data_IF_700465376108
#
_entry.id   IF_700465376108
#
_cell.length_a   1.000
_cell.length_b   1.000
_cell.length_c   1.000
_cell.angle_alpha   90.00
_cell.angle_beta   90.00
_cell.angle_gamma   90.00
#
_symmetry.space_group_name_H-M   'P 1'
#
loop_
_entity.id
_entity.type
_entity.pdbx_description
1 polymer ?
#
# COMPACT_ATOMS: atom_id res chain seq x y z
N UNK A 1 -6.76 -16.01 7.77
CA UNK A 1 -5.70 -14.97 7.15
C UNK A 1 -5.82 -15.23 5.79
N UNK A 2 -5.47 -14.48 4.60
CA UNK A 2 -5.74 -13.79 3.37
C UNK A 2 -4.43 -14.40 2.83
N UNK A 3 -3.65 -14.37 1.68
CA UNK A 3 -2.81 -14.38 1.08
C UNK A 3 -2.70 -13.69 -0.35
N UNK A 4 -2.25 -12.23 -0.41
CA UNK A 4 -2.34 -11.78 -1.89
C UNK A 4 -1.11 -11.74 -2.76
N UNK A 5 -0.95 -11.76 -3.76
CA UNK A 5 0.08 -11.81 -4.89
C UNK A 5 -0.04 -10.49 -5.66
N UNK A 6 1.47 -9.94 -6.16
CA UNK A 6 1.03 -8.70 -6.72
C UNK A 6 2.09 -8.67 -7.61
N UNK A 7 2.20 -8.48 -9.11
CA UNK A 7 3.34 -8.26 -9.87
C UNK A 7 3.76 -6.41 -10.34
N UNK A 8 5.00 -6.45 -10.30
CA UNK A 8 4.91 -4.81 -11.04
C UNK A 8 4.85 -5.16 -12.65
N UNK A 9 3.90 -4.22 -13.29
CA UNK A 9 3.21 -3.70 -14.41
C UNK A 9 4.53 -2.97 -15.13
N UNK A 10 5.16 -1.69 -15.01
CA UNK A 10 5.92 -1.40 -15.13
C UNK A 10 7.46 -1.28 -15.36
N UNK A 11 7.84 -2.33 -14.35
CA UNK A 11 8.99 -2.72 -13.71
C UNK A 11 9.03 -4.16 -13.03
N UNK A 12 10.04 -5.52 -13.35
CA UNK A 12 10.14 -6.32 -12.19
C UNK A 12 10.03 -6.49 -11.11
N UNK A 13 9.11 -6.37 -10.77
CA UNK A 13 8.57 -6.73 -9.40
C UNK A 13 7.67 -7.65 -8.55
N UNK A 14 7.77 -8.21 -8.01
CA UNK A 14 6.68 -8.90 -7.01
C UNK A 14 6.19 -9.06 -5.76
N UNK A 15 5.39 -8.89 -5.19
CA UNK A 15 5.21 -8.76 -4.00
C UNK A 15 4.50 -10.29 -3.26
N UNK A 16 4.31 -10.86 -2.60
CA UNK A 16 3.21 -11.82 -1.56
C UNK A 16 3.18 -11.11 -0.60
N UNK A 17 2.09 -10.88 0.25
CA UNK A 17 1.29 -10.37 1.10
C UNK A 17 0.50 -10.95 2.26
N UNK A 18 0.64 -11.73 3.18
CA UNK A 18 -0.48 -11.99 3.92
C UNK A 18 -0.30 -11.78 5.17
N UNK A 19 -2.36 -11.39 5.09
CA UNK A 19 -2.97 -9.97 5.85
C UNK A 19 -3.65 -10.91 6.82
N UNK A 20 -3.81 -10.54 8.21
CA UNK A 20 -4.40 -11.11 9.36
C UNK A 20 -5.44 -10.39 9.86
N UNK A 21 -5.27 -9.06 9.56
CA UNK A 21 -6.08 -8.12 9.74
C UNK A 21 -5.64 -6.96 8.94
N UNK A 22 -6.07 -5.76 8.64
CA UNK A 22 -5.93 -4.38 8.39
C UNK A 22 -4.44 -3.81 9.10
N UNK A 23 -4.68 -4.08 10.49
CA UNK A 23 -3.72 -3.73 11.17
C UNK A 23 -2.59 -4.48 11.63
N UNK A 24 -2.89 -5.75 10.60
CA UNK A 24 -1.73 -7.04 10.96
C UNK A 24 -1.44 -7.72 9.72
N UNK A 25 -0.21 -7.37 8.96
CA UNK A 25 -0.12 -7.94 7.31
C UNK A 25 1.43 -7.99 7.74
N UNK A 26 1.97 -9.21 6.72
CA UNK A 26 3.52 -9.22 6.79
C UNK A 26 3.56 -9.70 5.82
N UNK A 27 4.37 -9.16 4.52
CA UNK A 27 5.34 -9.38 3.36
C UNK A 27 6.58 -9.39 2.79
N UNK A 28 6.48 -9.86 1.58
CA UNK A 28 7.76 -10.24 0.53
C UNK A 28 8.07 -9.26 -0.60
N UNK A 29 8.43 -7.91 -0.59
CA UNK A 29 8.89 -7.50 -2.02
C UNK A 29 10.00 -8.23 -2.62
N UNK A 30 9.85 -8.34 -4.03
CA UNK A 30 11.11 -8.57 -4.64
C UNK A 30 11.01 -7.47 -5.88
N UNK A 31 12.40 -7.15 -6.08
CA UNK A 31 13.23 -6.01 -7.01
C UNK A 31 14.19 -6.32 -7.79
N UNK A 32 14.67 -5.92 -8.50
CA UNK A 32 15.76 -5.86 -9.35
C UNK A 32 16.65 -5.77 -8.85
N UNK A 33 16.64 -5.13 -7.49
CA UNK A 33 18.49 -4.80 -6.69
C UNK A 33 17.71 -5.18 -5.17
N UNK A 34 16.51 -5.75 -4.73
CA UNK A 34 16.37 -5.62 -3.25
C UNK A 34 15.48 -7.12 -3.00
N UNK A 35 15.65 -7.84 -2.26
CA UNK A 35 14.75 -8.08 -1.50
C UNK A 35 14.36 -7.52 -0.20
N UNK A 36 13.00 -7.56 0.18
CA UNK A 36 12.57 -6.67 1.57
C UNK A 36 11.56 -7.89 2.09
N UNK A 37 11.84 -7.76 2.94
CA UNK A 37 10.56 -8.34 4.50
C UNK A 37 9.92 -7.53 5.19
N UNK A 38 8.73 -7.39 5.67
CA UNK A 38 7.92 -6.41 5.97
C UNK A 38 6.85 -6.99 6.93
N UNK A 39 6.84 -6.14 8.21
CA UNK A 39 5.71 -7.10 9.26
C UNK A 39 5.45 -5.13 10.20
N UNK A 40 4.20 -5.77 9.62
CA UNK A 40 3.07 -4.19 10.18
C UNK A 40 2.54 -4.66 11.02
N UNK A 41 2.24 -4.95 12.52
CA UNK A 41 1.86 -4.52 13.91
C UNK A 41 1.19 -3.40 14.50
N UNK A 42 0.03 -3.00 14.02
CA UNK A 42 -0.90 -1.68 14.29
C UNK A 42 -0.15 -0.72 14.30
N UNK A 43 0.61 0.08 14.89
CA UNK A 43 1.35 0.90 14.87
C UNK A 43 3.28 1.08 14.45
N UNK A 44 3.36 0.18 14.41
CA UNK A 44 4.69 -0.20 14.15
C UNK A 44 4.64 -1.11 12.82
N UNK A 45 5.79 -0.50 11.59
CA UNK A 45 6.07 -1.24 10.50
C UNK A 45 7.67 -1.39 10.69
N UNK A 46 7.70 -2.93 10.43
CA UNK A 46 9.49 -3.53 10.86
C UNK A 46 9.41 -3.48 9.11
N UNK A 47 10.67 -3.37 8.91
CA UNK A 47 11.05 -3.40 7.46
C UNK A 47 12.76 -4.04 7.13
N UNK A 48 13.14 -4.92 6.60
CA UNK A 48 14.64 -5.41 6.36
C UNK A 48 14.77 -6.03 4.53
N UNK A 49 15.88 -5.24 4.45
CA UNK A 49 16.27 -5.30 3.15
C UNK A 49 17.37 -6.42 3.23
N UNK A 50 17.72 -7.31 4.58
CA UNK A 50 19.14 -7.98 4.04
C UNK A 50 20.21 -7.18 5.06
N UNK A 51 20.04 -6.02 5.55
CA UNK A 51 20.96 -5.08 6.88
C UNK A 51 20.61 -5.24 7.92
N UNK A 52 19.37 -5.71 8.19
CA UNK A 52 19.34 -5.84 9.58
C UNK A 52 17.71 -4.97 9.46
N UNK A 53 16.61 -5.23 10.47
CA UNK A 53 15.27 -5.01 10.61
C UNK A 53 15.61 -3.10 10.60
N UNK A 54 15.19 -2.31 10.52
CA UNK A 54 14.52 -1.00 10.39
C UNK A 54 13.28 -1.02 11.16
N UNK A 55 12.77 0.01 12.10
CA UNK A 55 11.51 0.00 12.82
C UNK A 55 11.22 1.31 12.48
N UNK A 56 9.67 1.52 11.82
CA UNK A 56 9.13 2.82 12.57
C UNK A 56 7.85 2.60 13.02
N UNK A 57 7.77 4.13 13.42
CA UNK A 57 6.45 4.24 13.88
C UNK A 57 5.82 5.27 13.34
N UNK A 58 4.42 5.10 12.84
CA UNK A 58 3.12 5.75 12.75
C UNK A 58 2.98 7.11 13.15
N UNK A 59 3.29 7.26 14.20
CA UNK A 59 3.36 8.56 14.77
C UNK A 59 2.32 8.93 14.58
N UNK A 60 2.08 10.63 14.24
CA UNK A 60 0.92 11.44 13.64
C UNK A 60 0.62 11.40 12.86
N UNK A 61 1.01 10.24 11.50
CA UNK A 61 0.51 9.94 10.22
C UNK A 61 -0.61 8.80 10.26
N UNK A 62 -1.46 8.87 9.89
CA UNK A 62 -2.90 8.03 9.14
C UNK A 62 -3.04 6.85 9.00
N UNK A 63 -1.75 6.39 8.12
CA UNK A 63 -0.93 5.23 7.84
C UNK A 63 0.30 4.84 7.02
N UNK A 64 0.40 3.60 7.38
CA UNK A 64 2.07 3.27 6.85
C UNK A 64 1.64 3.26 5.09
N UNK A 65 2.54 3.57 4.47
CA UNK A 65 2.90 3.30 3.11
C UNK A 65 4.23 2.99 2.23
N UNK A 66 4.09 1.97 2.63
CA UNK A 66 5.30 1.00 1.47
C UNK A 66 5.54 1.31 0.09
N UNK A 67 6.84 2.15 -0.26
CA UNK A 67 6.85 1.98 -1.75
C UNK A 67 6.81 0.48 -2.86
N UNK A 68 6.46 0.28 -3.53
CA UNK A 68 5.98 -0.69 -4.20
C UNK A 68 4.78 -1.76 -3.64
N UNK A 69 4.30 -1.29 -2.27
CA UNK A 69 3.34 -2.34 -1.76
C UNK A 69 1.85 -1.77 -1.91
N UNK A 70 0.75 -2.40 -2.71
CA UNK A 70 -0.07 -1.78 -3.07
C UNK A 70 -1.54 -2.55 -2.03
N UNK A 71 -0.55 -3.31 -1.02
CA UNK A 71 -2.28 -3.47 0.03
C UNK A 71 -1.91 -2.59 0.91
N UNK A 72 -0.77 -1.36 1.14
CA UNK A 72 -0.96 0.02 2.03
C UNK A 72 -2.19 0.74 1.56
N UNK A 73 -2.33 0.84 -0.03
CA UNK A 73 -3.27 1.47 -0.34
C UNK A 73 -4.52 0.79 -0.20
N UNK A 74 -4.70 -0.14 0.06
CA UNK A 74 -6.26 -0.76 0.90
C UNK A 74 -6.39 -0.23 2.01
N UNK A 75 -5.54 -0.06 3.05
CA UNK A 75 -6.16 0.42 4.50
C UNK A 75 -7.09 1.80 4.35
N UNK A 76 -6.51 3.01 4.00
CA UNK A 76 -7.79 4.25 4.08
C UNK A 76 -8.84 3.85 3.32
N UNK A 77 -8.94 3.07 2.28
CA UNK A 77 -10.01 2.21 1.90
C UNK A 77 -11.30 2.04 2.61
N UNK A 78 -10.27 1.22 3.09
CA UNK A 78 -11.01 0.41 4.34
C UNK A 78 -11.62 0.61 5.51
N UNK A 79 -10.56 1.31 6.44
CA UNK A 79 -11.04 2.45 7.31
C UNK A 79 -12.09 3.38 7.01
N UNK A 80 -11.94 4.27 6.19
CA UNK A 80 -13.12 5.33 5.58
C UNK A 80 -13.99 5.08 5.27
N UNK A 81 -14.18 3.87 4.90
CA UNK A 81 -15.50 3.38 3.60
C UNK A 81 -15.88 4.10 2.02
N UNK A 82 -14.43 4.04 1.31
CA UNK A 82 -14.42 5.06 0.02
C UNK A 82 -14.85 4.53 -0.78
N UNK A 83 -15.17 3.32 -0.45
CA UNK A 83 -15.96 2.58 -2.23
C UNK A 83 -17.44 2.66 -1.38
N UNK A 84 -18.24 3.40 -0.59
CA UNK A 84 -19.55 3.46 -0.38
C UNK A 84 -20.12 4.71 -1.22
N UNK A 85 -21.19 4.59 -1.52
CA UNK A 85 -21.87 4.89 -2.32
C UNK A 85 -22.19 6.55 -1.52
N UNK A 86 -22.00 7.87 -2.52
CA UNK A 86 -21.83 9.03 -1.43
C UNK A 86 -20.11 9.43 -1.10
N UNK A 87 -19.06 8.34 -1.00
CA UNK A 87 -18.10 8.77 -0.65
C UNK A 87 -17.46 9.87 -1.30
N UNK A 88 -16.81 10.69 -0.50
CA UNK A 88 -16.17 11.93 -0.74
C UNK A 88 -14.46 12.14 -0.87
N UNK A 89 -13.83 12.83 -1.73
CA UNK A 89 -12.45 12.56 -2.03
C UNK A 89 -11.74 13.19 -0.31
N UNK A 90 -10.66 12.48 -0.10
CA UNK A 90 -10.19 12.64 1.37
C UNK A 90 -8.69 12.97 1.05
N UNK A 91 -7.88 13.58 1.88
CA UNK A 91 -6.61 13.79 2.18
C UNK A 91 -6.25 12.87 3.80
N UNK A 92 -4.76 12.47 3.18
CA UNK A 92 -4.33 11.24 4.13
C UNK A 92 -2.89 11.87 3.87
N UNK A 93 -1.81 11.93 5.56
CA UNK A 93 -0.80 12.16 5.66
C UNK A 93 0.11 10.70 6.06
N UNK A 94 0.19 10.15 5.24
CA UNK A 94 1.23 9.12 5.08
C UNK A 94 2.73 8.95 6.23
N UNK A 95 2.79 7.80 6.60
CA UNK A 95 4.49 7.70 6.63
C UNK A 95 4.69 6.70 5.32
N UNK A 96 5.04 7.67 4.48
CA UNK A 96 5.94 6.70 3.57
C UNK A 96 7.11 6.22 3.49
N UNK A 97 7.58 5.11 3.44
CA UNK A 97 8.65 4.27 3.40
C UNK A 97 9.14 4.31 2.21
N UNK A 98 10.61 4.46 1.92
CA UNK A 98 10.96 4.38 0.36
C UNK A 98 11.61 3.25 0.62
N UNK A 99 11.98 2.23 -1.01
CA UNK A 99 12.77 1.18 -1.45
C UNK A 99 13.73 1.88 -2.12
N UNK A 100 14.84 1.06 -2.32
CA UNK A 100 15.80 0.68 -1.01
C UNK A 100 16.13 0.79 0.34
N UNK A 101 16.00 2.57 -0.29
CA UNK A 101 16.47 2.85 1.12
C UNK A 101 16.36 2.95 2.47
N UNK A 102 15.00 2.27 2.96
CA UNK A 102 14.13 2.02 4.01
C UNK A 102 13.36 3.57 4.59
N UNK A 103 13.86 4.16 4.13
CA UNK A 103 14.01 6.21 4.86
C UNK A 103 12.77 6.41 4.61
N UNK A 104 11.60 6.94 6.35
CA UNK A 104 10.30 6.79 6.13
C UNK A 104 10.43 8.86 6.16
N UNK A 105 9.38 9.41 5.47
CA UNK A 105 9.43 10.27 5.36
C UNK A 105 7.40 10.51 5.42
N UNK A 106 7.04 12.10 5.87
CA UNK A 106 5.05 12.58 5.81
C UNK A 106 5.14 12.58 4.05
N UNK A 107 4.23 12.25 3.56
CA UNK A 107 4.15 12.42 2.79
C UNK A 107 2.13 12.45 2.88
N UNK A 108 1.43 14.02 2.06
CA UNK A 108 0.68 14.05 1.87
C UNK A 108 -0.03 12.96 0.50
N UNK A 109 -1.28 12.57 0.75
CA UNK A 109 -1.98 12.04 -0.46
C UNK A 109 -3.62 12.16 -0.64
N UNK A 110 -3.57 12.48 -1.81
CA UNK A 110 -5.70 12.43 -1.93
C UNK A 110 -6.25 11.37 -2.30
N UNK A 111 -7.22 10.91 -1.78
CA UNK A 111 -7.75 9.40 -2.59
C UNK A 111 -9.50 9.96 -2.77
N UNK A 112 -9.63 9.94 -4.27
CA UNK A 112 -10.68 10.52 -4.43
C UNK A 112 -11.66 9.20 -5.29
N UNK A 113 -13.04 9.21 -4.74
CA UNK A 113 -13.82 7.69 -4.98
C UNK A 113 -14.39 8.32 -6.45
N UNK A 114 -14.13 7.42 -7.58
CA UNK A 114 -14.48 7.37 -8.87
C UNK A 114 -16.10 7.15 -9.36
N UNK A 115 -16.39 5.99 -8.08
CA UNK A 115 -17.37 5.17 -8.22
C UNK A 115 -16.85 3.50 -9.03
N UNK A 116 -17.67 2.40 -9.08
CA UNK A 116 -17.42 1.23 -9.78
C UNK A 116 -16.12 0.98 -8.93
N UNK A 117 -15.72 1.25 -7.57
CA UNK A 117 -14.88 0.62 -6.66
C UNK A 117 -13.50 1.17 -7.40
N UNK A 118 -13.54 1.72 -7.82
CA UNK A 118 -12.30 2.72 -8.43
C UNK A 118 -11.99 4.15 -7.75
N UNK A 119 -10.70 4.20 -7.18
CA UNK A 119 -10.19 5.59 -6.72
C UNK A 119 -9.11 6.38 -7.32
N UNK A 120 -9.34 7.23 -7.59
CA UNK A 120 -8.45 8.14 -8.41
C UNK A 120 -7.27 8.87 -6.89
N UNK A 121 -5.83 7.91 -7.04
CA UNK A 121 -5.06 8.40 -6.63
C UNK A 121 -4.16 9.45 -6.63
N UNK A 122 -3.82 10.18 -5.98
CA UNK A 122 -2.82 11.42 -6.02
C UNK A 122 -1.68 12.00 -5.20
N UNK A 123 -0.29 11.80 -5.47
CA UNK A 123 0.67 12.32 -4.29
C UNK A 123 2.03 13.40 -4.85
N UNK A 124 1.66 14.42 -4.65
CA UNK A 124 2.58 15.53 -5.58
C UNK A 124 1.84 15.32 -7.32
N UNK A 125 2.92 15.50 -8.00
CA UNK A 125 2.75 15.41 -9.52
C UNK A 125 1.78 13.82 -10.26
N UNK A 126 2.17 13.08 -9.06
CA UNK A 126 1.61 12.00 -9.23
C UNK A 126 0.22 11.04 -9.56
N UNK A 127 -0.55 11.26 -10.27
CA UNK A 127 -1.65 10.43 -10.59
C UNK A 127 -1.95 8.80 -11.17
N UNK A 128 -2.49 8.17 -10.54
CA UNK A 128 -3.05 7.06 -11.55
C UNK A 128 -4.59 6.52 -10.47
N UNK A 129 -5.42 5.75 -11.18
CA UNK A 129 -7.10 5.09 -11.03
C UNK A 129 -6.02 3.86 -9.69
N UNK A 130 -7.02 3.41 -8.85
CA UNK A 130 -6.87 2.49 -8.19
C UNK A 130 -7.74 1.74 -8.39
N UNK A 131 -8.01 0.24 -8.67
CA UNK A 131 -9.41 -0.11 -8.58
C UNK A 131 -9.08 -1.72 -7.41
N UNK A 132 -10.20 -1.39 -7.32
CA UNK A 132 -10.48 -2.29 -6.01
C UNK A 132 -11.57 -3.49 -5.74
N UNK A 133 -11.18 -4.52 -4.89
CA UNK A 133 -12.46 -5.79 -4.99
C UNK A 133 -13.63 -5.23 -4.49
N UNK A 134 -14.34 -6.18 -4.04
CA UNK A 134 -15.71 -5.92 -3.56
C UNK A 134 -15.02 -5.77 -1.71
N UNK A 135 -13.95 -6.35 -1.11
CA UNK A 135 -13.94 -6.05 0.34
C UNK A 135 -12.49 -4.87 0.28
N UNK A 136 -12.53 -3.72 -0.60
CA UNK A 136 -11.63 -3.20 -0.52
C UNK A 136 -10.03 -3.19 -0.85
N UNK A 137 -9.69 -4.46 -1.28
CA UNK A 137 -8.21 -4.69 -1.57
C UNK A 137 -8.08 -4.38 -2.97
N UNK A 138 -6.68 -3.95 -3.44
CA UNK A 138 -6.34 -3.18 -4.58
C UNK A 138 -6.42 -4.77 -5.09
N UNK A 139 -6.98 -4.70 -6.52
CA UNK A 139 -7.01 -5.54 -7.59
C UNK A 139 -6.18 -4.77 -8.87
N UNK A 140 -5.80 -3.49 -9.20
CA UNK A 140 -4.94 -3.06 -10.27
C UNK A 140 -4.62 -1.68 -9.91
N UNK A 141 -3.65 -1.12 -9.44
CA UNK A 141 -3.31 -0.04 -9.56
C UNK A 141 -2.55 0.41 -11.10
N UNK A 142 -3.49 1.33 -11.88
CA UNK A 142 -3.07 1.45 -12.96
C UNK A 142 -1.83 1.69 -13.46
N UNK A 143 -1.34 0.65 -14.69
CA UNK A 143 0.42 1.13 -14.88
C UNK A 143 1.62 1.03 -13.81
N UNK A 144 1.07 0.54 -13.10
CA UNK A 144 2.10 0.34 -11.78
C UNK A 144 2.17 -1.09 -11.18
N UNK A 145 0.72 -1.58 -10.04
CA UNK A 145 1.43 -2.84 -9.69
C UNK A 145 -0.25 -3.42 -10.00
N UNK A 146 -0.21 -5.03 -10.27
CA UNK A 146 -1.56 -5.90 -10.72
C UNK A 146 -1.45 -6.79 -9.56
N UNK A 147 -2.80 -7.34 -9.22
CA UNK A 147 -2.84 -8.35 -8.10
C UNK A 147 -3.26 -9.47 -9.13
N UNK A 148 -2.47 -10.52 -8.55
CA UNK A 148 -2.29 -11.76 -9.80
C UNK A 148 -3.81 -12.46 -9.08
N UNK A 149 -4.15 -13.56 -9.49
CA UNK A 149 -5.16 -14.45 -9.11
C UNK A 149 -4.73 -15.53 -9.23
N UNK A 150 -5.12 -17.00 -8.40
CA UNK A 150 -4.53 -18.06 -9.25
C UNK A 150 -5.19 -18.68 -10.14
#
# INVERSE_FOLDING_TARGET
>A
MRTLVFEGVDAPRMEIVHVRSPQRARGTQLGLVYELRWDLDGTTLTVDAGAGPVRHHLGGADFFDLEHSAFFNSLPVLRDGLLTDGATAREYTMRFVAVPSLTATLMRQRYTPRGGRTVEYRAGDYVSDIDFDADGVVVDYHGYLRRLRP
#
